data_IF_316047952131
#
_entry.id   IF_316047952131
#
_cell.length_a   1.000
_cell.length_b   1.000
_cell.length_c   1.000
_cell.angle_alpha   90.00
_cell.angle_beta   90.00
_cell.angle_gamma   90.00
#
_symmetry.space_group_name_H-M   'P 1'
#
loop_
_entity.id
_entity.type
_entity.pdbx_description
1 polymer ?
#
# COMPACT_ATOMS: atom_id res chain seq x y z
N UNK A 1 -14.21 22.57 -20.62
CA UNK A 1 -13.78 22.20 -19.52
C UNK A 1 -14.50 21.00 -18.69
N UNK A 2 -15.86 20.93 -19.28
CA UNK A 2 -16.66 19.59 -18.88
C UNK A 2 -16.61 18.55 -19.57
N UNK A 3 -15.64 18.18 -20.60
CA UNK A 3 -16.00 17.10 -21.61
C UNK A 3 -14.54 15.89 -20.69
N UNK A 4 -13.97 16.87 -20.30
CA UNK A 4 -12.18 16.26 -19.42
C UNK A 4 -12.71 15.44 -18.46
N UNK A 5 -13.77 15.97 -17.84
CA UNK A 5 -14.46 15.48 -16.81
C UNK A 5 -14.71 14.25 -16.94
N UNK A 6 -15.64 14.04 -17.76
CA UNK A 6 -16.82 12.83 -18.12
C UNK A 6 -15.90 12.16 -18.54
N UNK A 7 -14.64 12.13 -19.19
CA UNK A 7 -13.95 10.87 -19.94
C UNK A 7 -13.08 10.33 -18.40
N UNK A 8 -13.04 10.75 -17.29
CA UNK A 8 -12.62 9.96 -16.05
C UNK A 8 -13.61 9.39 -15.75
N UNK A 9 -14.60 10.20 -15.16
CA UNK A 9 -15.94 8.66 -14.34
C UNK A 9 -16.20 7.92 -15.53
N UNK A 10 -16.16 7.81 -17.03
CA UNK A 10 -16.23 7.04 -18.17
C UNK A 10 -15.06 5.87 -17.66
N UNK A 11 -13.78 6.18 -17.84
CA UNK A 11 -13.06 5.65 -17.56
C UNK A 11 -12.83 4.83 -16.48
N UNK A 12 -13.15 5.15 -15.37
CA UNK A 12 -13.18 5.19 -13.88
C UNK A 12 -14.62 3.77 -13.85
N UNK A 13 -15.76 3.57 -14.33
CA UNK A 13 -16.67 3.30 -14.59
C UNK A 13 -16.49 1.98 -15.29
N UNK A 14 -15.76 1.95 -16.78
CA UNK A 14 -14.90 0.49 -17.43
C UNK A 14 -14.09 0.08 -17.24
N UNK A 15 -13.10 0.65 -16.18
CA UNK A 15 -11.97 -0.17 -15.39
C UNK A 15 -12.73 -0.88 -14.18
N UNK A 16 -13.74 -0.22 -13.62
CA UNK A 16 -14.43 -1.04 -12.30
C UNK A 16 -15.10 -2.40 -13.23
N UNK A 17 -15.48 -2.47 -14.27
CA UNK A 17 -16.14 -3.47 -14.51
C UNK A 17 -15.02 -4.02 -15.53
N UNK A 18 -14.26 -4.10 -15.92
CA UNK A 18 -12.87 -5.01 -16.60
C UNK A 18 -12.23 -5.18 -15.29
N UNK A 19 -12.45 -4.79 -14.33
CA UNK A 19 -11.82 -5.02 -13.10
C UNK A 19 -12.34 -6.84 -12.49
N UNK A 20 -13.69 -6.60 -12.44
CA UNK A 20 -15.07 -7.47 -12.24
C UNK A 20 -14.77 -8.64 -13.00
N UNK A 21 -14.44 -8.71 -14.16
CA UNK A 21 -14.69 -9.65 -14.97
C UNK A 21 -13.48 -10.98 -14.36
N UNK A 22 -12.33 -10.85 -14.05
CA UNK A 22 -11.38 -11.54 -13.10
C UNK A 22 -11.78 -12.43 -11.97
N UNK A 23 -12.57 -11.52 -11.21
CA UNK A 23 -12.64 -11.81 -9.65
C UNK A 23 -12.89 -13.32 -9.80
N UNK A 24 -14.25 -13.66 -9.91
CA UNK A 24 -15.10 -14.83 -10.04
C UNK A 24 -14.75 -16.08 -10.63
N UNK A 25 -13.03 -15.89 -11.32
CA UNK A 25 -12.77 -17.37 -11.81
C UNK A 25 -12.09 -18.34 -10.99
N UNK A 26 -12.05 -17.86 -9.46
CA UNK A 26 -11.21 -18.75 -8.14
C UNK A 26 -12.04 -19.25 -7.45
N UNK A 27 -13.45 -19.37 -7.70
CA UNK A 27 -14.15 -20.13 -6.74
C UNK A 27 -14.34 -21.76 -7.22
N UNK A 28 -13.72 -22.64 -6.13
CA UNK A 28 -13.31 -23.84 -6.94
C UNK A 28 -14.75 -24.88 -6.53
N UNK A 29 -15.76 -24.59 -6.04
CA UNK A 29 -16.78 -25.38 -6.02
C UNK A 29 -17.87 -24.76 -6.92
N UNK A 30 -17.64 -23.54 -7.99
CA UNK A 30 -18.55 -23.63 -8.72
C UNK A 30 -18.80 -24.34 -10.05
N UNK A 31 -19.19 -25.10 -9.99
CA UNK A 31 -19.33 -26.51 -11.31
C UNK A 31 -20.11 -25.45 -12.39
N UNK A 32 -20.30 -26.12 -13.62
CA UNK A 32 -20.95 -25.67 -14.84
C UNK A 32 -22.58 -25.28 -14.15
N UNK A 33 -22.83 -24.51 -13.57
CA UNK A 33 -24.33 -23.59 -13.44
C UNK A 33 -24.50 -22.47 -14.08
N UNK A 34 -25.31 -21.69 -15.46
CA UNK A 34 -25.43 -20.98 -16.05
C UNK A 34 -25.76 -19.54 -14.80
N UNK A 35 -24.71 -18.80 -16.02
CA UNK A 35 -24.77 -17.54 -15.27
C UNK A 35 -26.46 -16.64 -15.12
N UNK A 36 -27.65 -17.24 -15.67
CA UNK A 36 -28.47 -16.18 -15.63
C UNK A 36 -29.11 -16.97 -13.64
N UNK A 37 -28.74 -17.96 -13.28
CA UNK A 37 -29.74 -18.65 -11.95
C UNK A 37 -28.83 -18.20 -11.33
N UNK A 38 -27.31 -17.51 -10.86
CA UNK A 38 -26.47 -17.45 -9.66
C UNK A 38 -26.80 -16.02 -10.15
N UNK A 39 -26.98 -15.32 -10.41
CA UNK A 39 -27.80 -13.86 -10.74
C UNK A 39 -28.89 -13.78 -9.85
N UNK A 40 -30.12 -14.93 -10.48
CA UNK A 40 -31.16 -14.81 -9.24
C UNK A 40 -31.17 -14.86 -8.23
N UNK A 41 -29.80 -16.05 -7.85
CA UNK A 41 -29.68 -16.20 -6.54
C UNK A 41 -29.26 -15.48 -5.18
N UNK A 42 -28.51 -14.26 -6.41
CA UNK A 42 -27.49 -13.51 -5.53
C UNK A 42 -28.33 -12.20 -5.43
N UNK A 43 -29.85 -12.00 -6.20
CA UNK A 43 -30.88 -11.34 -6.26
C UNK A 43 -31.91 -12.04 -4.75
N UNK A 44 -31.69 -12.90 -4.39
CA UNK A 44 -33.23 -13.94 -3.67
C UNK A 44 -32.51 -14.27 -2.28
N UNK A 45 -31.12 -13.77 -2.12
CA UNK A 45 -30.62 -14.28 -0.39
C UNK A 45 -30.91 -13.37 0.80
N UNK A 46 -32.55 -13.48 0.80
CA UNK A 46 -33.20 -13.28 2.24
C UNK A 46 -33.51 -14.31 2.70
N UNK A 47 -32.45 -14.27 3.72
CA UNK A 47 -32.98 -15.64 4.91
C UNK A 47 -32.54 -16.70 4.90
N UNK A 48 -31.55 -17.31 4.85
CA UNK A 48 -31.13 -18.58 5.58
C UNK A 48 -29.69 -18.69 6.39
N UNK A 49 -30.45 -19.16 7.74
CA UNK A 49 -29.14 -18.94 8.55
C UNK A 49 -29.20 -20.50 8.98
N UNK A 50 -27.89 -20.89 8.82
CA UNK A 50 -27.18 -22.39 9.02
C UNK A 50 -27.06 -22.16 10.63
N UNK A 51 -27.23 -23.28 11.22
CA UNK A 51 -26.77 -23.22 12.52
C UNK A 51 -25.66 -23.76 12.98
N UNK A 52 -24.78 -23.18 13.81
CA UNK A 52 -23.36 -23.93 13.97
C UNK A 52 -23.53 -25.12 15.35
N UNK A 53 -22.74 -25.96 14.53
CA UNK A 53 -22.42 -27.16 16.10
C UNK A 53 -21.20 -26.69 16.97
N UNK A 54 -21.95 -27.12 17.58
CA UNK A 54 -20.51 -26.82 19.42
C UNK A 54 -19.83 -27.10 19.01
N UNK A 55 -18.96 -26.06 19.64
CA UNK A 55 -17.21 -26.09 19.85
C UNK A 55 -16.90 -26.73 20.79
N UNK A 56 -15.31 -27.68 20.93
CA UNK A 56 -14.88 -28.77 22.13
C UNK A 56 -14.50 -27.71 22.81
N UNK A 57 -14.05 -27.90 23.79
CA UNK A 57 -13.89 -27.42 25.05
C UNK A 57 -12.66 -26.96 25.24
N UNK A 58 -12.82 -25.76 25.98
CA UNK A 58 -11.48 -24.65 26.01
C UNK A 58 -10.31 -25.34 27.31
N UNK A 59 -9.50 -25.85 26.45
CA UNK A 59 -8.42 -26.20 27.57
C UNK A 59 -7.56 -24.57 27.69
N UNK A 60 -7.82 -24.15 29.08
CA UNK A 60 -7.40 -22.99 29.87
C UNK A 60 -5.49 -23.34 29.19
N UNK A 61 -5.17 -22.39 28.88
CA UNK A 61 -3.78 -21.87 28.35
C UNK A 61 -3.76 -20.68 29.60
N UNK A 62 -2.84 -21.12 30.31
CA UNK A 62 -2.15 -20.15 31.41
C UNK A 62 -0.61 -19.37 30.30
N UNK A 63 -1.31 -17.97 30.27
CA UNK A 63 -0.26 -16.76 29.83
C UNK A 63 0.37 -16.39 30.93
N UNK A 64 1.72 -16.82 30.93
CA UNK A 64 3.03 -16.02 31.60
C UNK A 64 2.92 -14.32 31.75
N UNK A 65 2.72 -13.78 32.50
CA UNK A 65 2.42 -12.02 31.75
C UNK A 65 4.06 -11.46 32.00
N UNK A 66 4.35 -10.66 31.00
CA UNK A 66 5.49 -9.76 30.31
C UNK A 66 5.31 -9.11 31.03
N UNK A 67 6.16 -8.16 32.22
CA UNK A 67 6.77 -7.10 32.70
C UNK A 67 7.99 -6.76 31.78
N UNK A 68 7.81 -5.62 31.14
CA UNK A 68 8.31 -4.74 30.80
C UNK A 68 7.64 -3.93 29.80
N UNK A 69 7.20 -2.55 29.90
CA UNK A 69 6.62 -1.69 29.45
C UNK A 69 7.76 -1.01 28.68
N UNK A 70 8.41 -1.78 27.83
CA UNK A 70 9.47 -0.12 27.05
C UNK A 70 9.62 -0.42 25.28
N UNK A 71 9.72 0.59 24.82
CA UNK A 71 9.16 1.39 23.78
C UNK A 71 10.50 -0.09 22.54
N UNK A 72 10.65 -1.08 23.02
CA UNK A 72 11.88 -2.12 22.27
C UNK A 72 10.68 -3.01 21.80
N UNK A 73 9.52 -2.89 22.70
CA UNK A 73 8.48 -4.06 21.98
C UNK A 73 7.99 -3.50 20.19
N UNK A 74 8.01 -1.96 20.29
CA UNK A 74 7.45 -1.32 19.09
C UNK A 74 8.72 -1.31 18.01
N UNK A 75 10.25 -1.30 18.56
CA UNK A 75 10.65 -1.30 17.45
C UNK A 75 11.20 -2.79 17.06
N UNK A 76 10.79 -3.60 17.61
CA UNK A 76 10.54 -5.40 17.08
C UNK A 76 9.16 -5.54 16.52
N UNK A 77 8.85 -4.67 16.58
CA UNK A 77 7.23 -4.92 16.07
C UNK A 77 7.02 -4.12 14.62
N UNK A 78 8.21 -3.22 14.31
CA UNK A 78 8.26 -2.10 12.80
C UNK A 78 9.56 -3.35 12.18
N UNK A 79 10.32 -4.09 12.89
CA UNK A 79 11.40 -5.08 12.64
C UNK A 79 10.46 -6.38 11.67
N UNK A 80 9.73 -6.95 12.70
CA UNK A 80 9.25 -7.76 12.09
C UNK A 80 7.89 -7.36 10.51
N UNK A 81 7.72 -6.40 10.87
CA UNK A 81 6.40 -6.25 9.70
C UNK A 81 7.98 -5.70 8.30
N UNK A 82 8.59 -4.92 8.83
CA UNK A 82 9.66 -4.69 7.93
C UNK A 82 10.75 -6.24 7.26
N UNK A 83 10.59 -7.00 8.25
CA UNK A 83 11.27 -8.61 7.53
C UNK A 83 10.44 -9.67 6.98
N UNK A 84 8.58 -9.08 7.13
CA UNK A 84 7.56 -9.94 6.66
C UNK A 84 7.08 -9.28 5.26
N UNK A 85 7.79 -7.64 5.38
CA UNK A 85 7.63 -7.36 3.79
C UNK A 85 9.23 -7.07 2.94
N UNK A 86 9.87 -7.76 3.32
CA UNK A 86 10.78 -7.90 2.53
C UNK A 86 11.05 -9.72 2.27
N UNK A 87 10.32 -10.44 2.99
CA UNK A 87 10.66 -12.21 3.23
C UNK A 87 10.02 -12.33 1.89
N UNK A 88 10.17 -13.35 1.24
CA UNK A 88 9.94 -14.22 -0.21
C UNK A 88 10.37 -13.77 -1.43
N UNK A 89 10.63 -12.71 -1.36
CA UNK A 89 11.58 -11.52 -2.73
C UNK A 89 12.54 -12.40 -3.56
N UNK A 90 12.25 -11.92 -4.81
CA UNK A 90 13.67 -12.99 -5.76
C UNK A 90 14.49 -12.13 -5.45
N UNK A 91 15.82 -12.51 -5.27
CA UNK A 91 16.99 -12.24 -5.39
C UNK A 91 17.77 -11.22 -5.92
N UNK A 92 17.47 -11.23 -7.03
CA UNK A 92 17.16 -9.73 -7.89
C UNK A 92 16.65 -8.50 -7.74
N UNK A 93 15.87 -8.71 -6.88
CA UNK A 93 15.13 -8.04 -6.23
C UNK A 93 16.26 -6.68 -5.19
N UNK A 94 16.92 -7.31 -4.64
CA UNK A 94 17.55 -7.12 -3.67
C UNK A 94 18.92 -5.97 -4.69
N UNK A 95 19.60 -7.15 -5.47
CA UNK A 95 20.64 -6.32 -6.80
C UNK A 95 19.83 -5.02 -7.24
N UNK A 96 18.91 -5.00 -7.48
CA UNK A 96 18.83 -3.75 -7.70
C UNK A 96 18.53 -2.94 -7.32
N UNK A 97 18.13 -2.90 -5.55
CA UNK A 97 18.30 -1.94 -4.86
C UNK A 97 20.07 -1.30 -4.48
N UNK A 98 20.85 -2.78 -4.42
CA UNK A 98 21.90 -2.65 -4.07
C UNK A 98 22.42 -1.78 -5.44
N UNK A 99 22.27 -1.99 -6.38
CA UNK A 99 22.67 -1.42 -7.55
C UNK A 99 22.21 0.29 -7.84
N UNK A 100 21.32 0.44 -7.22
CA UNK A 100 20.42 2.11 -7.13
C UNK A 100 21.20 2.69 -6.35
N UNK A 101 21.80 2.11 -5.00
CA UNK A 101 22.41 2.68 -3.92
C UNK A 101 23.75 2.89 -4.28
N UNK A 102 24.56 1.81 -5.16
CA UNK A 102 26.05 2.06 -5.38
C UNK A 102 26.11 3.07 -6.76
N UNK A 103 25.23 3.18 -7.46
CA UNK A 103 24.74 4.74 -8.22
C UNK A 103 24.56 5.69 -7.63
N UNK A 104 24.34 6.31 -6.30
CA UNK A 104 23.47 7.48 -6.07
C UNK A 104 25.80 8.15 -5.80
N UNK A 105 26.77 7.91 -5.03
CA UNK A 105 27.93 8.53 -5.58
C UNK A 105 28.04 9.69 -6.78
N UNK A 106 27.75 8.71 -8.04
CA UNK A 106 27.73 8.70 -9.36
C UNK A 106 26.40 9.98 -9.81
N UNK A 107 25.65 9.85 -8.90
CA UNK A 107 23.72 10.61 -9.70
C UNK A 107 24.12 11.49 -10.39
N UNK A 108 25.56 12.61 -9.93
CA UNK A 108 25.28 13.54 -10.80
C UNK A 108 25.34 13.58 -12.01
N UNK A 109 26.41 12.65 -12.81
CA UNK A 109 26.49 12.23 -13.71
C UNK A 109 24.77 11.17 -14.61
N UNK A 110 24.18 11.06 -14.29
CA UNK A 110 23.03 10.05 -14.86
C UNK A 110 21.91 11.11 -14.54
N UNK A 111 21.10 10.95 -15.76
CA UNK A 111 20.02 11.58 -16.38
C UNK A 111 19.08 11.42 -15.12
N UNK A 112 18.89 11.86 -13.98
CA UNK A 112 18.55 12.52 -13.14
C UNK A 112 16.67 11.97 -13.60
N UNK A 113 16.08 12.36 -14.09
CA UNK A 113 14.40 11.75 -14.55
C UNK A 113 14.48 10.30 -14.82
N UNK A 114 15.58 9.37 -15.54
CA UNK A 114 15.67 8.09 -15.28
C UNK A 114 16.20 7.52 -14.14
N UNK A 115 16.78 7.55 -13.63
CA UNK A 115 17.38 7.75 -11.94
C UNK A 115 16.70 7.44 -10.69
N UNK A 116 15.88 8.99 -10.75
CA UNK A 116 14.68 8.98 -9.93
C UNK A 116 13.50 8.13 -10.00
N UNK A 117 13.06 8.57 -10.91
CA UNK A 117 12.16 7.43 -11.90
C UNK A 117 12.28 5.77 -11.65
N UNK A 118 13.15 5.55 -11.66
CA UNK A 118 13.60 3.93 -11.61
C UNK A 118 13.82 3.28 -9.95
N UNK A 119 14.37 4.83 -9.30
CA UNK A 119 14.53 4.59 -7.80
C UNK A 119 12.47 4.42 -6.96
N UNK A 120 11.80 5.01 -7.65
CA UNK A 120 10.24 5.15 -7.34
C UNK A 120 9.87 4.02 -8.11
N UNK A 121 10.06 3.39 -8.67
CA UNK A 121 9.34 2.28 -9.43
C UNK A 121 9.68 0.77 -8.87
N UNK A 122 10.78 0.94 -8.42
CA UNK A 122 11.72 -0.28 -7.80
C UNK A 122 11.11 -1.08 -6.67
N UNK A 123 10.91 -0.40 -5.62
CA UNK A 123 10.17 -1.06 -4.26
C UNK A 123 8.23 -1.04 -4.64
N UNK A 124 8.19 -1.10 -5.87
CA UNK A 124 6.66 -0.60 -5.67
C UNK A 124 5.83 -2.22 -5.05
N UNK A 125 6.57 -3.44 -5.38
CA UNK A 125 5.81 -4.71 -5.06
C UNK A 125 5.82 -4.63 -3.22
N UNK A 126 6.83 -4.12 -2.67
CA UNK A 126 7.13 -4.20 -1.22
C UNK A 126 5.93 -2.78 -0.77
N UNK A 127 5.64 -2.10 -1.18
CA UNK A 127 4.49 -0.88 -1.01
C UNK A 127 2.95 -1.68 -1.19
N UNK A 128 3.02 -2.30 -2.34
CA UNK A 128 1.53 -3.14 -2.82
C UNK A 128 1.37 -4.20 -1.50
N UNK A 129 2.56 -4.68 -0.77
CA UNK A 129 1.89 -5.89 0.07
C UNK A 129 1.41 -5.35 1.14
N UNK A 130 1.19 -3.70 1.26
CA UNK A 130 1.14 -2.95 2.61
C UNK A 130 -0.49 -3.29 2.58
N UNK A 131 -1.34 -3.58 3.77
CA UNK A 131 -2.63 -3.33 4.07
C UNK A 131 -3.32 -4.63 4.00
N UNK A 132 -2.98 -5.20 2.58
CA UNK A 132 -3.22 -6.56 2.48
C UNK A 132 -3.62 -7.77 3.70
N UNK A 133 -2.67 -7.68 4.09
CA UNK A 133 -2.28 -9.09 5.30
C UNK A 133 -3.57 -9.31 6.21
N UNK A 134 -3.93 -7.89 6.75
CA UNK A 134 -4.90 -7.89 8.02
C UNK A 134 -6.57 -8.07 7.52
N UNK A 135 -6.42 -8.62 5.73
CA UNK A 135 -7.90 -9.14 5.44
C UNK A 135 -8.11 -10.27 5.00
N UNK A 136 -6.98 -10.85 4.76
CA UNK A 136 -7.26 -12.65 4.08
C UNK A 136 -6.52 -13.61 4.53
N UNK A 137 -6.01 -13.28 5.64
CA UNK A 137 -5.33 -14.55 6.35
C UNK A 137 -6.25 -15.48 7.38
N UNK A 138 -5.82 -16.65 6.89
CA UNK A 138 -6.95 -17.94 7.54
C UNK A 138 -7.10 -18.00 9.31
N UNK A 139 -5.82 -17.59 9.61
CA UNK A 139 -5.86 -17.65 11.00
C UNK A 139 -6.79 -16.20 11.92
N UNK A 140 -8.02 -16.63 11.54
CA UNK A 140 -9.26 -16.15 12.51
C UNK A 140 -9.16 -16.32 13.21
N UNK A 141 -8.87 -15.85 14.94
CA UNK A 141 -9.59 -15.97 15.86
C UNK A 141 -8.02 -16.64 16.80
N UNK A 142 -7.04 -15.66 17.17
CA UNK A 142 -7.58 -14.81 18.64
C UNK A 142 -6.35 -14.22 18.94
N UNK A 143 -6.69 -12.40 19.04
CA UNK A 143 -6.42 -11.67 19.81
C UNK A 143 -7.11 -10.25 19.42
N UNK A 144 -7.82 -10.26 20.46
CA UNK A 144 -9.12 -9.21 20.41
C UNK A 144 -8.33 -8.06 21.51
N UNK A 145 -8.12 -7.19 21.51
CA UNK A 145 -7.03 -6.27 22.59
C UNK A 145 -7.12 -5.00 21.69
N UNK A 146 -7.99 -3.93 22.01
CA UNK A 146 -8.50 -2.96 21.48
C UNK A 146 -7.30 -1.70 21.32
N UNK A 147 -6.48 -2.07 21.75
CA UNK A 147 -5.00 -0.89 22.11
C UNK A 147 -4.06 -1.19 20.83
N UNK A 148 -3.89 -2.66 20.54
CA UNK A 148 -2.66 -2.97 19.52
C UNK A 148 -3.39 -2.49 17.77
N UNK A 149 -4.26 -2.30 17.53
CA UNK A 149 -4.41 -2.60 16.31
C UNK A 149 -3.68 -1.16 15.73
N UNK A 150 -3.70 -0.10 16.28
CA UNK A 150 -3.27 1.32 16.04
C UNK A 150 -1.80 1.57 16.27
N UNK A 151 -1.28 0.43 17.05
CA UNK A 151 0.04 0.66 16.88
C UNK A 151 0.78 -0.46 16.23
N UNK A 152 -0.37 -1.25 15.77
CA UNK A 152 0.46 -2.16 14.42
C UNK A 152 -0.04 -1.66 13.31
N UNK A 153 -0.98 -1.00 13.06
CA UNK A 153 -1.00 0.32 11.82
C UNK A 153 0.20 1.08 11.62
N UNK A 154 0.22 1.53 13.02
CA UNK A 154 1.95 2.38 12.95
C UNK A 154 2.99 1.66 12.69
N UNK A 155 3.50 0.95 13.33
CA UNK A 155 4.30 0.07 12.98
C UNK A 155 4.41 -0.61 11.30
N UNK A 156 3.35 -0.82 10.68
CA UNK A 156 3.63 -0.98 9.26
C UNK A 156 3.49 0.03 8.41
N UNK A 157 3.65 1.13 8.57
CA UNK A 157 3.50 2.53 7.99
C UNK A 157 5.17 3.00 8.49
N UNK A 158 5.55 2.48 9.48
CA UNK A 158 7.11 3.03 9.38
C UNK A 158 7.78 2.28 8.98
N UNK A 159 7.17 0.84 8.91
CA UNK A 159 8.01 -0.30 7.82
C UNK A 159 8.10 0.16 6.19
N UNK A 160 7.21 0.85 6.00
CA UNK A 160 6.79 1.30 4.73
C UNK A 160 7.90 2.67 4.00
N UNK A 161 7.71 3.38 5.47
CA UNK A 161 8.57 4.88 5.34
C UNK A 161 9.87 4.27 5.22
N UNK A 162 10.43 3.17 6.58
CA UNK A 162 11.42 2.97 6.31
C UNK A 162 12.09 2.11 4.98
N UNK A 163 11.55 1.29 4.24
CA UNK A 163 11.93 1.05 3.11
C UNK A 163 12.36 2.37 1.86
N UNK A 164 11.35 3.43 1.65
CA UNK A 164 11.19 4.31 1.01
C UNK A 164 12.46 4.86 1.30
N UNK A 165 12.37 5.75 2.89
CA UNK A 165 14.25 5.96 2.91
C UNK A 165 15.67 5.47 2.36
N UNK A 166 15.05 3.78 2.54
CA UNK A 166 16.45 3.19 2.21
C UNK A 166 16.68 3.46 0.47
N UNK A 167 15.20 3.07 -0.10
CA UNK A 167 15.47 2.89 -1.56
C UNK A 167 15.41 4.09 -2.64
N UNK A 168 14.24 5.17 -2.17
CA UNK A 168 13.83 6.38 -2.53
C UNK A 168 14.58 7.43 -2.27
N UNK A 169 14.69 7.36 -1.32
CA UNK A 169 15.54 8.67 -0.64
C UNK A 169 16.69 8.93 -1.28
N UNK A 170 17.64 8.01 -1.07
CA UNK A 170 19.58 8.88 -1.63
C UNK A 170 19.20 8.98 -3.05
N UNK A 171 18.60 8.09 -3.75
CA UNK A 171 18.64 8.72 -5.13
C UNK A 171 17.91 9.97 -5.62
N UNK A 172 16.93 10.44 -5.01
CA UNK A 172 16.22 11.74 -5.17
C UNK A 172 17.41 12.87 -4.64
N UNK A 173 18.20 12.70 -3.39
CA UNK A 173 18.79 13.62 -2.73
C UNK A 173 20.33 13.90 -3.74
N UNK A 174 20.99 12.32 -4.34
CA UNK A 174 21.85 12.87 -4.42
C UNK A 174 22.04 13.00 -5.90
N UNK A 175 20.69 13.34 -6.88
CA UNK A 175 20.40 13.41 -8.58
C UNK A 175 20.36 15.20 -7.95
N UNK A 176 19.98 16.13 -6.69
CA UNK A 176 20.16 17.20 -6.51
C UNK A 176 20.21 17.67 -5.43
N UNK A 177 20.79 18.48 -4.79
CA UNK A 177 21.30 19.12 -3.40
C UNK A 177 20.03 20.49 -3.04
N UNK A 178 18.69 20.40 -3.74
CA UNK A 178 18.20 21.70 -3.44
C UNK A 178 17.11 21.21 -2.42
N UNK A 179 16.72 22.71 -2.10
CA UNK A 179 15.38 22.41 -0.59
C UNK A 179 14.28 21.49 -1.69
N UNK A 180 14.28 21.97 -3.12
CA UNK A 180 13.28 21.05 -3.71
C UNK A 180 13.55 19.50 -3.94
N UNK A 181 14.18 18.74 -3.61
CA UNK A 181 14.93 17.45 -3.68
C UNK A 181 14.59 17.10 -2.33
N UNK A 182 15.24 18.13 -1.39
CA UNK A 182 14.19 17.80 0.16
C UNK A 182 13.31 17.49 0.75
N UNK A 183 12.06 18.60 -0.10
CA UNK A 183 10.95 18.32 -0.21
C UNK A 183 10.34 17.00 -0.61
N UNK A 184 10.69 16.77 -1.93
CA UNK A 184 10.33 15.29 -3.06
C UNK A 184 10.63 14.55 -2.12
N UNK A 185 11.87 14.18 -1.23
CA UNK A 185 12.37 12.83 -0.82
C UNK A 185 11.20 13.01 0.71
N UNK A 186 10.84 13.95 1.22
CA UNK A 186 9.61 14.11 2.02
C UNK A 186 8.38 13.79 1.40
N UNK A 187 7.86 14.34 0.26
CA UNK A 187 6.96 14.06 -0.14
C UNK A 187 6.73 12.58 -0.23
N UNK A 188 7.08 11.64 -1.06
CA UNK A 188 7.82 10.70 -1.64
C UNK A 188 7.93 9.48 -0.29
N UNK A 189 8.85 10.26 1.31
CA UNK A 189 8.40 9.33 2.56
C UNK A 189 7.37 9.17 2.80
N UNK A 190 6.90 10.07 2.82
CA UNK A 190 5.18 10.68 4.18
C UNK A 190 4.20 9.85 2.63
N UNK A 191 4.05 10.59 1.60
CA UNK A 191 2.94 10.17 0.72
C UNK A 191 2.34 8.82 0.28
N UNK A 192 3.80 8.09 -0.30
CA UNK A 192 4.06 6.53 -0.40
C UNK A 192 3.38 5.54 0.16
N UNK A 193 4.09 5.23 1.38
CA UNK A 193 3.37 4.51 2.24
C UNK A 193 1.95 4.66 3.08
N UNK A 194 1.43 5.67 2.75
CA UNK A 194 0.01 6.24 3.05
C UNK A 194 -0.91 5.85 2.16
N UNK A 195 -0.43 6.26 1.27
CA UNK A 195 -1.48 5.87 -0.40
C UNK A 195 -1.13 3.88 -0.18
N UNK A 196 -0.26 3.10 -0.13
CA UNK A 196 -0.20 1.79 0.21
C UNK A 196 -1.28 1.11 1.08
N UNK A 197 -0.98 1.62 2.29
CA UNK A 197 -1.69 1.44 3.27
C UNK A 197 -3.47 1.82 3.50
N UNK A 198 -3.64 3.29 2.52
CA UNK A 198 -4.91 3.14 2.10
C UNK A 198 -5.68 2.58 0.74
N UNK A 199 -5.20 2.04 0.35
CA UNK A 199 -5.49 1.71 -1.44
C UNK A 199 -5.31 -0.09 -0.25
N UNK A 200 -4.68 -0.36 0.02
CA UNK A 200 -4.36 -2.15 0.51
C UNK A 200 -5.58 -2.26 2.11
N UNK A 201 -6.08 -1.55 2.74
CA UNK A 201 -6.91 -1.36 3.61
C UNK A 201 -8.65 -1.25 2.82
N UNK A 202 -8.39 -0.36 1.97
CA UNK A 202 -10.01 -0.28 1.69
C UNK A 202 -10.42 -1.45 0.75
N UNK A 203 -9.42 -1.89 0.15
CA UNK A 203 -9.91 -2.81 -1.31
C UNK A 203 -9.33 -4.11 -0.64
N UNK A 204 -8.37 -4.39 0.11
CA UNK A 204 -7.95 -5.97 0.18
C UNK A 204 -7.04 -6.81 -0.89
N UNK A 205 -6.67 -5.97 -1.68
CA UNK A 205 -6.13 -6.33 -2.99
C UNK A 205 -4.42 -5.01 -2.84
N UNK A 206 -3.87 -6.30 -3.01
CA UNK A 206 -2.02 -5.65 -3.67
C UNK A 206 -2.47 -4.82 -4.81
N UNK A 207 -3.30 -5.55 -5.82
CA UNK A 207 -3.06 -5.29 -7.06
C UNK A 207 -3.83 -3.82 -7.06
N UNK A 208 -4.29 -3.11 -6.53
CA UNK A 208 -5.25 -1.92 -6.91
C UNK A 208 -4.12 -1.08 -6.35
N UNK A 209 -3.33 -0.85 -5.73
CA UNK A 209 -1.67 -0.44 -5.23
C UNK A 209 -0.72 -0.12 -6.65
N UNK A 210 -0.68 -1.62 -6.85
CA UNK A 210 0.21 -1.44 -7.82
C UNK A 210 -0.24 -0.84 -9.57
N UNK A 211 -1.65 -0.66 -9.61
CA UNK A 211 -1.99 -0.70 -10.74
C UNK A 211 -1.94 1.17 -10.85
N UNK A 212 -2.53 1.61 -9.79
CA UNK A 212 -2.54 3.15 -9.24
C UNK A 212 -1.78 4.06 -9.12
N UNK A 213 -0.37 3.40 -8.77
CA UNK A 213 0.55 3.72 -8.12
C UNK A 213 1.37 3.92 -9.46
N UNK A 214 1.32 2.58 -10.43
CA UNK A 214 2.08 2.81 -11.56
C UNK A 214 1.38 3.41 -12.66
N UNK A 215 0.29 3.78 -12.73
CA UNK A 215 -0.61 5.24 -13.41
C UNK A 215 -0.02 6.46 -12.87
N UNK A 216 0.42 6.86 -11.30
CA UNK A 216 0.64 8.03 -11.04
C UNK A 216 2.06 8.08 -11.34
N UNK A 217 3.09 7.00 -11.44
CA UNK A 217 4.46 7.11 -11.55
C UNK A 217 4.69 7.32 -13.09
N UNK A 218 3.56 6.91 -14.19
CA UNK A 218 3.77 7.26 -15.51
C UNK A 218 3.17 8.29 -15.77
N UNK A 219 2.33 8.96 -15.13
CA UNK A 219 1.67 10.34 -15.82
C UNK A 219 3.05 11.20 -14.92
N UNK A 220 3.74 11.22 -13.76
CA UNK A 220 4.43 12.05 -12.98
C UNK A 220 5.48 11.74 -13.47
N UNK A 221 6.45 11.50 -12.83
CA UNK A 221 7.82 11.20 -13.72
C UNK A 221 8.45 10.74 -15.03
N UNK A 222 7.66 10.24 -15.53
CA UNK A 222 7.41 9.89 -17.23
C UNK A 222 6.99 10.75 -17.85
N UNK A 223 5.98 10.59 -17.81
CA UNK A 223 5.33 11.65 -19.20
C UNK A 223 4.79 13.35 -18.74
N UNK A 224 4.11 13.69 -17.66
CA UNK A 224 4.15 15.12 -17.32
C UNK A 224 5.26 15.75 -16.33
N UNK A 225 5.73 16.01 -16.59
CA UNK A 225 7.22 16.53 -15.79
C UNK A 225 6.57 17.91 -14.50
N UNK A 226 5.55 18.33 -14.75
CA UNK A 226 4.88 19.08 -13.86
C UNK A 226 3.82 17.97 -12.80
N UNK A 227 3.92 17.18 -12.74
CA UNK A 227 3.24 16.10 -11.82
C UNK A 227 4.38 14.99 -11.24
N UNK A 228 5.34 15.49 -11.65
CA UNK A 228 6.76 14.24 -10.55
C UNK A 228 6.19 15.05 -9.11
N UNK A 229 5.65 13.87 -8.31
CA UNK A 229 6.06 13.68 -6.99
C UNK A 229 7.18 13.88 -6.50
N UNK A 230 8.17 12.66 -7.07
CA UNK A 230 9.24 13.04 -6.67
C UNK A 230 10.66 13.75 -7.11
N UNK A 231 9.97 14.55 -7.57
CA UNK A 231 11.34 15.71 -8.29
C UNK A 231 12.06 15.42 -9.48
N UNK A 232 11.68 14.47 -9.93
CA UNK A 232 12.60 13.68 -11.11
C UNK A 232 13.04 14.91 -11.92
N UNK A 233 12.08 15.85 -11.97
CA UNK A 233 12.45 17.26 -13.34
C UNK A 233 12.23 18.54 -12.41
N UNK A 234 13.30 19.45 -13.05
CA UNK A 234 13.26 20.81 -12.55
C UNK A 234 11.86 21.47 -12.39
N UNK A 235 11.37 21.16 -13.95
CA UNK A 235 9.46 21.62 -13.52
C UNK A 235 8.88 21.13 -12.37
N UNK A 236 8.73 20.25 -12.03
CA UNK A 236 8.11 19.40 -11.08
C UNK A 236 8.44 20.26 -9.49
N UNK A 237 9.59 20.48 -9.53
CA UNK A 237 10.26 21.49 -8.44
C UNK A 237 9.66 22.86 -8.12
N UNK A 238 10.05 23.84 -9.58
CA UNK A 238 9.28 24.92 -9.60
C UNK A 238 8.00 24.94 -9.32
N UNK A 239 7.23 24.19 -9.95
CA UNK A 239 5.73 23.97 -9.50
C UNK A 239 5.03 23.92 -8.23
N UNK A 240 6.28 23.64 -7.14
CA UNK A 240 5.87 23.28 -5.98
C UNK A 240 4.89 21.75 -5.80
N UNK A 241 5.14 21.03 -7.02
CA UNK A 241 4.17 19.87 -6.76
C UNK A 241 4.75 18.90 -5.69
N UNK A 242 6.19 18.82 -4.85
CA UNK A 242 6.08 17.46 -4.06
C UNK A 242 5.86 18.29 -2.89
N UNK A 243 5.67 19.77 -2.52
CA UNK A 243 5.05 20.37 -0.98
C UNK A 243 3.00 20.13 -1.30
N UNK A 244 2.53 20.00 -2.51
CA UNK A 244 1.05 19.28 -2.70
C UNK A 244 1.23 18.05 -2.37
N UNK A 245 1.80 17.16 -2.51
CA UNK A 245 1.54 15.50 -2.22
C UNK A 245 2.32 15.61 -0.83
N UNK A 246 3.13 16.26 -0.23
CA UNK A 246 3.59 16.63 0.95
C UNK A 246 2.40 16.59 1.89
N UNK A 247 1.46 17.74 1.65
CA UNK A 247 0.08 18.38 2.40
C UNK A 247 -0.91 17.28 2.19
N UNK A 248 -0.81 16.26 0.89
CA UNK A 248 -1.98 15.33 0.67
C UNK A 248 -1.49 14.23 1.61
N UNK A 249 -0.04 13.76 1.51
CA UNK A 249 -0.04 12.88 3.11
C UNK A 249 -0.82 13.04 4.03
N UNK A 250 -1.23 14.02 5.12
CA UNK A 250 -1.22 13.47 6.30
C UNK A 250 -3.18 13.04 5.94
N UNK A 251 -3.39 13.87 4.96
CA UNK A 251 -5.09 13.18 4.71
C UNK A 251 -5.21 12.16 4.07
N UNK A 252 -4.24 11.38 3.45
CA UNK A 252 -3.71 10.07 3.01
C UNK A 252 -3.99 9.16 4.13
N UNK A 253 -3.25 9.34 4.87
CA UNK A 253 -3.07 8.76 6.16
C UNK A 253 -4.22 9.03 7.41
N UNK A 254 -4.72 9.50 7.42
CA UNK A 254 -6.21 9.91 8.29
C UNK A 254 -6.89 8.69 7.41
N UNK A 255 -7.26 8.99 5.85
CA UNK A 255 -8.06 8.19 4.95
C UNK A 255 -7.93 6.57 5.67
N UNK A 256 -6.28 6.12 5.23
CA UNK A 256 -5.72 5.10 5.56
C UNK A 256 -6.10 4.76 7.27
N UNK A 257 -6.56 5.04 8.13
CA UNK A 257 -6.87 5.06 9.69
C UNK A 257 -8.71 5.06 9.61
N UNK A 258 -9.12 5.78 8.67
CA UNK A 258 -10.03 5.64 8.83
C UNK A 258 -11.35 4.44 8.20
N UNK A 259 -10.07 3.66 7.20
CA UNK A 259 -10.64 2.39 6.78
C UNK A 259 -10.17 1.27 7.85
N UNK A 260 -9.23 1.17 8.69
CA UNK A 260 -9.09 0.50 9.83
C UNK A 260 -10.19 0.10 10.62
N UNK A 261 -10.49 1.74 11.02
CA UNK A 261 -11.65 1.83 12.06
C UNK A 261 -12.88 0.92 11.45
N UNK A 262 -13.18 1.19 10.25
CA UNK A 262 -14.80 0.64 9.62
C UNK A 262 -14.45 -0.78 9.44
N UNK A 263 -13.32 -1.51 9.17
CA UNK A 263 -12.89 -3.10 9.64
C UNK A 263 -13.22 -3.51 10.95
N UNK A 264 -12.91 -2.69 11.90
CA UNK A 264 -13.36 -2.60 13.59
C UNK A 264 -14.91 -3.18 13.67
N UNK A 265 -15.24 -2.10 13.39
CA UNK A 265 -16.57 -2.08 13.38
C UNK A 265 -17.43 -2.58 12.98
N UNK A 266 -17.32 -3.39 12.14
CA UNK A 266 -18.06 -4.42 11.09
C UNK A 266 -18.03 -5.93 12.01
N UNK A 267 -17.27 -5.80 12.93
CA UNK A 267 -17.00 -7.25 13.42
C UNK A 267 -17.34 -7.21 14.83
N UNK A 268 -17.94 -5.85 15.72
CA UNK A 268 -18.79 -5.89 16.59
C UNK A 268 -20.04 -5.83 16.78
#
# INVERSE_FOLDING_TARGET
MLLHRGGLVVAGAALSVVAALPYDRWDPDAGDTPLWTRLRAFVSRDGEVTEPSPPPSAREVETTPVDSRDSNRFVRLVGLQLRQMLRGRRWWWYLGVVALLALTPVATQLPRKRYVAAALVWPVFVWASMGVGSSHGPIRTVVHSSDRSTRQLAAEWLAGVLVTVIVAVPPILAAGQSLGAAVAAGAVTLFVPSAALATGLWTGLSRAFEFGYLVLWYLGPLNVPELGYGGATERSLQMGTPVAFLVAAPFVAVFAYLGRRRLLGQRA
#
